data_IF_058704141510
#
_entry.id   IF_058704141510
#
_cell.length_a   1.000
_cell.length_b   1.000
_cell.length_c   1.000
_cell.angle_alpha   90.00
_cell.angle_beta   90.00
_cell.angle_gamma   90.00
#
_symmetry.space_group_name_H-M   'P 1'
#
loop_
_entity.id
_entity.type
_entity.pdbx_description
1 polymer ?
#
# COMPACT_ATOMS: atom_id res chain seq x y z
N UNK A 1 -37.12 -42.26 70.52
CA UNK A 1 -36.72 -40.29 70.84
C UNK A 1 -35.96 -40.31 70.42
N UNK A 2 -35.58 -40.07 68.77
CA UNK A 2 -34.73 -39.88 67.55
C UNK A 2 -34.77 -38.04 67.78
N UNK A 3 -34.13 -37.77 67.55
CA UNK A 3 -34.01 -36.01 67.49
C UNK A 3 -32.97 -36.19 66.08
N UNK A 4 -33.46 -35.35 65.17
CA UNK A 4 -33.28 -35.24 63.78
C UNK A 4 -32.16 -33.87 63.78
N UNK A 5 -31.63 -34.21 63.05
CA UNK A 5 -30.56 -32.80 62.96
C UNK A 5 -30.93 -32.57 61.60
N UNK A 6 -30.83 -31.16 61.62
CA UNK A 6 -31.17 -30.30 59.79
C UNK A 6 -29.85 -30.34 59.21
N UNK A 7 -30.47 -30.96 58.07
CA UNK A 7 -28.80 -30.78 56.80
C UNK A 7 -28.61 -29.29 56.53
N UNK A 8 -27.48 -28.78 56.41
CA UNK A 8 -27.34 -27.31 56.02
C UNK A 8 -27.29 -27.75 54.39
N UNK A 9 -27.68 -26.61 53.49
CA UNK A 9 -27.68 -26.84 52.34
C UNK A 9 -26.85 -25.69 52.26
N UNK A 10 -25.38 -26.04 51.28
CA UNK A 10 -23.96 -25.08 50.97
C UNK A 10 -24.60 -24.90 49.96
N UNK A 11 -25.20 -23.68 49.57
CA UNK A 11 -25.65 -22.99 48.30
C UNK A 11 -23.87 -22.98 47.37
N UNK A 12 -23.21 -23.50 46.30
CA UNK A 12 -22.38 -22.84 46.18
C UNK A 12 -22.57 -22.29 44.96
N UNK A 13 -22.18 -21.25 45.07
CA UNK A 13 -22.37 -20.37 43.83
C UNK A 13 -20.85 -20.03 42.83
N UNK A 14 -21.56 -21.08 42.09
CA UNK A 14 -20.43 -21.28 40.40
C UNK A 14 -20.39 -19.94 40.20
N UNK A 15 -19.59 -19.06 40.31
CA UNK A 15 -18.93 -17.87 39.31
C UNK A 15 -18.51 -18.09 38.11
N UNK A 16 -19.49 -17.95 36.79
CA UNK A 16 -19.25 -18.52 35.66
C UNK A 16 -18.31 -16.72 35.52
N UNK A 17 -17.05 -16.87 35.21
CA UNK A 17 -16.03 -16.02 34.81
C UNK A 17 -16.25 -15.96 33.19
N UNK A 18 -17.07 -15.23 33.10
CA UNK A 18 -17.35 -14.87 31.21
C UNK A 18 -15.19 -14.13 30.91
N UNK A 19 -14.87 -14.82 30.70
CA UNK A 19 -13.72 -14.83 29.60
C UNK A 19 -14.46 -13.97 28.82
N UNK A 20 -14.29 -12.96 29.08
CA UNK A 20 -14.77 -12.00 26.82
C UNK A 20 -13.05 -12.21 26.37
N UNK A 21 -12.63 -13.22 25.74
CA UNK A 21 -11.93 -13.12 24.39
C UNK A 21 -12.17 -11.87 23.65
N UNK A 22 -11.50 -11.37 23.68
CA UNK A 22 -11.80 -9.90 22.61
C UNK A 22 -10.65 -10.62 21.85
N UNK A 23 -11.88 -10.79 20.92
CA UNK A 23 -11.38 -11.16 19.56
C UNK A 23 -10.86 -10.06 19.09
N UNK A 24 -9.91 -9.30 18.84
CA UNK A 24 -9.56 -8.07 17.86
C UNK A 24 -10.36 -8.64 16.47
N UNK A 25 -11.40 -8.09 16.45
CA UNK A 25 -11.97 -7.44 15.26
C UNK A 25 -12.06 -5.79 15.15
N UNK A 26 -11.10 -5.47 14.05
CA UNK A 26 -10.92 -4.33 13.87
C UNK A 26 -12.69 -3.74 13.68
N UNK A 27 -12.84 -2.47 14.20
CA UNK A 27 -14.25 -2.04 14.64
C UNK A 27 -14.61 -1.41 13.00
N UNK A 28 -16.12 -1.26 12.65
CA UNK A 28 -16.60 -1.15 11.70
C UNK A 28 -15.93 0.07 11.16
N UNK A 29 -15.97 2.05 11.66
CA UNK A 29 -15.29 2.32 11.73
C UNK A 29 -13.44 2.19 11.46
N UNK A 30 -12.68 1.53 11.84
CA UNK A 30 -11.47 1.12 12.16
C UNK A 30 -11.81 1.03 10.21
N UNK A 31 -12.28 -0.14 9.63
CA UNK A 31 -11.99 -0.49 8.39
C UNK A 31 -12.39 0.16 7.61
N UNK A 32 -13.67 1.06 7.42
CA UNK A 32 -13.85 2.14 6.24
C UNK A 32 -12.97 3.04 6.42
N UNK A 33 -12.00 3.25 7.00
CA UNK A 33 -10.99 4.23 7.26
C UNK A 33 -10.17 3.77 6.55
N UNK A 34 -9.18 2.32 6.60
CA UNK A 34 -8.67 1.57 6.01
C UNK A 34 -9.14 1.51 4.50
N UNK A 35 -10.19 1.13 4.19
CA UNK A 35 -10.60 0.44 2.78
C UNK A 35 -10.30 2.37 2.09
N UNK A 36 -10.99 3.32 2.81
CA UNK A 36 -10.70 4.61 1.90
C UNK A 36 -9.32 5.24 1.54
N UNK A 37 -8.32 4.90 2.68
CA UNK A 37 -6.49 4.81 2.16
C UNK A 37 -6.34 4.33 1.22
N UNK A 38 -6.70 2.88 0.88
CA UNK A 38 -6.56 1.90 -0.41
C UNK A 38 -7.32 2.66 -1.54
N UNK A 39 -8.27 3.52 -1.34
CA UNK A 39 -8.99 3.76 -2.55
C UNK A 39 -8.74 5.30 -3.10
N UNK A 40 -8.35 5.93 -1.87
CA UNK A 40 -7.24 7.12 -2.39
C UNK A 40 -5.70 7.21 -2.73
N UNK A 41 -5.15 5.97 -2.30
CA UNK A 41 -3.78 6.04 -3.10
C UNK A 41 -3.96 5.82 -4.36
N UNK A 42 -5.15 4.55 -4.87
CA UNK A 42 -5.48 3.76 -6.21
C UNK A 42 -5.51 4.92 -7.03
N UNK A 43 -6.61 5.79 -6.53
CA UNK A 43 -7.00 7.12 -7.41
C UNK A 43 -5.64 8.52 -7.63
N UNK A 44 -4.73 7.90 -7.09
CA UNK A 44 -3.38 9.11 -6.69
C UNK A 44 -2.79 8.65 -7.93
N UNK A 45 -2.38 6.80 -7.66
CA UNK A 45 -1.62 6.17 -8.34
C UNK A 45 -2.43 6.00 -10.07
N UNK A 46 -3.58 5.99 -10.33
CA UNK A 46 -4.44 5.90 -11.63
C UNK A 46 -3.76 7.36 -12.39
N UNK A 47 -3.25 8.21 -11.77
CA UNK A 47 -3.45 9.58 -12.39
C UNK A 47 -4.18 10.09 -12.94
N UNK A 48 -4.02 10.78 -14.18
CA UNK A 48 -5.29 11.86 -14.88
C UNK A 48 -5.52 11.26 -16.17
N UNK A 49 -4.61 10.27 -16.52
CA UNK A 49 -5.44 9.65 -17.89
C UNK A 49 -5.84 10.61 -18.53
N UNK A 50 -6.93 10.06 -19.73
CA UNK A 50 -7.38 10.93 -21.14
C UNK A 50 -8.07 12.11 -20.33
N UNK A 51 -8.86 12.03 -19.21
CA UNK A 51 -9.69 13.31 -18.45
C UNK A 51 -9.60 13.88 -17.01
N UNK A 52 -8.38 14.73 -17.03
CA UNK A 52 -8.21 15.15 -16.05
C UNK A 52 -9.06 15.76 -15.40
N UNK A 53 -10.04 16.11 -15.72
CA UNK A 53 -11.35 16.62 -14.87
C UNK A 53 -12.16 15.40 -14.14
N UNK A 54 -12.45 14.45 -14.93
CA UNK A 54 -12.97 12.99 -13.90
C UNK A 54 -11.67 12.66 -12.92
N UNK A 55 -10.56 12.59 -13.44
CA UNK A 55 -9.88 11.83 -12.34
C UNK A 55 -9.74 12.83 -11.12
N UNK A 56 -9.59 14.47 -11.35
CA UNK A 56 -9.63 15.45 -10.38
C UNK A 56 -10.78 15.72 -9.40
N UNK A 57 -12.04 15.13 -10.08
CA UNK A 57 -13.27 14.93 -9.43
C UNK A 57 -13.43 13.55 -8.48
N UNK A 58 -12.98 12.52 -8.63
CA UNK A 58 -12.96 11.44 -7.84
C UNK A 58 -11.52 11.50 -7.08
N UNK A 59 -10.40 12.40 -6.88
CA UNK A 59 -9.70 12.33 -5.94
C UNK A 59 -10.19 12.77 -5.20
N UNK A 60 -10.83 13.84 -5.16
CA UNK A 60 -11.15 15.06 -4.39
C UNK A 60 -12.54 14.82 -4.05
N UNK A 61 -13.08 13.45 -4.17
CA UNK A 61 -14.22 12.88 -3.10
C UNK A 61 -13.55 12.19 -2.40
N UNK A 62 -12.20 11.05 -2.70
CA UNK A 62 -11.48 10.28 -1.80
C UNK A 62 -10.89 10.86 -0.91
N UNK A 63 -10.85 12.16 -1.25
CA UNK A 63 -9.91 12.67 -0.05
C UNK A 63 -10.75 13.63 0.91
N UNK A 64 -12.13 14.06 0.48
CA UNK A 64 -13.15 14.25 1.07
C UNK A 64 -13.55 13.39 2.34
N UNK A 65 -13.55 12.29 1.53
CA UNK A 65 -14.14 10.46 2.28
C UNK A 65 -13.36 10.83 3.37
N UNK A 66 -11.73 10.50 3.26
CA UNK A 66 -10.69 9.47 4.03
C UNK A 66 -10.45 10.73 5.20
N UNK A 67 -11.02 12.42 5.15
CA UNK A 67 -11.27 13.06 6.25
C UNK A 67 -11.98 12.84 7.15
N UNK A 68 -13.60 12.88 6.58
CA UNK A 68 -14.34 12.67 7.10
C UNK A 68 -14.35 11.20 7.91
N UNK A 69 -13.84 10.21 7.71
CA UNK A 69 -13.19 8.63 8.39
C UNK A 69 -12.39 8.64 9.09
N UNK A 70 -11.04 10.10 8.65
CA UNK A 70 -10.17 10.04 9.97
C UNK A 70 -10.16 9.49 11.54
N UNK A 71 -10.02 8.37 12.15
CA UNK A 71 -9.83 8.52 13.64
C UNK A 71 -8.58 9.49 13.86
N UNK A 72 -9.21 9.85 15.50
CA UNK A 72 -9.04 11.18 16.27
C UNK A 72 -7.06 10.67 16.15
N UNK A 73 -6.78 9.72 15.49
CA UNK A 73 -4.76 9.71 15.96
C UNK A 73 -4.27 10.06 15.09
N UNK A 74 -4.87 9.77 14.07
CA UNK A 74 -4.39 10.06 12.38
C UNK A 74 -5.22 11.55 11.69
N UNK A 75 -6.25 11.88 12.28
CA UNK A 75 -6.51 13.05 11.47
C UNK A 75 -5.98 14.26 11.24
N UNK A 76 -5.16 14.68 11.97
CA UNK A 76 -3.77 15.54 11.97
C UNK A 76 -3.40 15.29 10.59
N UNK A 77 -2.53 14.17 10.44
CA UNK A 77 -2.15 13.73 9.48
C UNK A 77 -2.70 13.64 8.45
N UNK A 78 -3.74 13.20 8.11
CA UNK A 78 -5.47 13.10 6.86
C UNK A 78 -5.70 14.83 6.68
N UNK A 79 -5.69 15.50 7.62
CA UNK A 79 -5.66 17.10 7.57
C UNK A 79 -4.31 18.15 6.93
N UNK A 80 -3.34 17.07 7.21
CA UNK A 80 -1.89 17.86 6.58
C UNK A 80 -2.04 17.52 4.80
N UNK A 81 -2.66 16.25 4.87
CA UNK A 81 -2.66 15.37 3.43
C UNK A 81 -3.48 16.00 2.45
N UNK A 82 -4.80 16.32 3.02
CA UNK A 82 -5.94 17.05 2.19
C UNK A 82 -5.30 18.18 2.39
N UNK A 83 -4.96 19.15 3.22
CA UNK A 83 -4.58 20.37 3.32
C UNK A 83 -3.41 20.37 2.06
N UNK A 84 -3.02 20.04 1.83
CA UNK A 84 -1.52 20.11 0.40
C UNK A 84 -2.31 19.70 -0.74
N UNK A 85 -3.16 18.41 -0.99
CA UNK A 85 -3.88 17.74 -2.21
C UNK A 85 -5.04 18.72 -2.86
N UNK A 86 -5.84 18.98 -1.55
CA UNK A 86 -7.50 19.77 -2.00
C UNK A 86 -6.57 20.94 -2.77
N UNK A 87 -6.15 21.69 -2.73
CA UNK A 87 -6.13 23.40 -3.24
C UNK A 87 -5.39 23.10 -4.17
N UNK A 88 -4.72 22.29 -4.09
CA UNK A 88 -3.71 21.58 -6.00
C UNK A 88 -3.97 21.33 -6.67
N UNK A 89 -5.70 20.30 -6.69
CA UNK A 89 -6.27 19.75 -7.36
C UNK A 89 -7.17 20.77 -7.95
N UNK A 90 -7.55 21.92 -6.66
CA UNK A 90 -8.58 23.30 -7.63
C UNK A 90 -7.82 23.93 -8.14
N UNK A 91 -6.93 23.86 -8.18
CA UNK A 91 -5.53 24.97 -9.02
C UNK A 91 -5.77 24.37 -10.61
N UNK A 92 -5.73 23.14 -10.76
CA UNK A 92 -5.58 22.52 -12.34
C UNK A 92 -4.06 22.57 -12.43
N UNK A 93 -3.29 22.78 -11.62
CA UNK A 93 -1.99 22.51 -11.70
C UNK A 93 -1.16 21.54 -11.62
N UNK A 94 -1.31 20.89 -12.64
CA UNK A 94 -0.34 19.77 -12.41
C UNK A 94 1.10 19.22 -11.29
N UNK A 95 1.81 20.38 -11.78
CA UNK A 95 3.24 21.20 -11.13
C UNK A 95 2.76 21.25 -9.18
N UNK A 96 1.86 22.23 -9.39
CA UNK A 96 1.41 22.27 -7.53
C UNK A 96 0.75 20.90 -7.32
N UNK A 97 0.82 20.04 -7.87
CA UNK A 97 -0.31 18.78 -7.52
C UNK A 97 0.74 17.90 -7.03
N UNK A 98 2.45 17.62 -7.86
CA UNK A 98 3.30 16.84 -7.94
C UNK A 98 4.48 17.55 -7.23
N UNK A 99 4.26 18.94 -6.82
CA UNK A 99 4.84 19.47 -5.42
C UNK A 99 4.75 19.20 -4.35
N UNK A 100 3.58 19.04 -4.27
CA UNK A 100 2.55 18.49 -2.82
C UNK A 100 2.85 17.02 -2.76
N UNK A 101 3.22 15.99 -3.22
CA UNK A 101 3.11 15.01 -3.40
C UNK A 101 4.86 14.64 -2.87
N UNK A 102 5.39 15.15 -3.61
CA UNK A 102 6.72 15.04 -3.32
C UNK A 102 7.54 16.08 -2.24
N UNK A 103 6.43 16.55 -1.40
CA UNK A 103 6.74 17.34 -0.27
C UNK A 103 6.78 17.12 0.83
N UNK A 104 8.19 16.83 1.63
CA UNK A 104 8.69 16.52 3.15
C UNK A 104 7.70 16.28 3.73
N UNK A 105 6.49 17.42 4.10
CA UNK A 105 5.57 17.30 4.82
C UNK A 105 4.31 16.67 4.65
N UNK A 106 3.86 16.18 2.83
CA UNK A 106 2.98 15.12 2.87
C UNK A 106 3.92 13.64 3.23
N UNK A 107 5.24 13.24 3.02
CA UNK A 107 6.05 12.32 3.47
C UNK A 107 5.89 11.50 5.13
N UNK A 108 5.86 13.26 5.55
CA UNK A 108 5.84 13.02 7.23
C UNK A 108 4.14 12.18 7.26
N UNK A 109 3.21 13.24 6.77
CA UNK A 109 1.86 12.79 7.28
C UNK A 109 1.56 11.54 6.19
N UNK A 110 2.05 11.21 5.50
CA UNK A 110 2.08 9.47 4.50
C UNK A 110 2.44 8.77 6.13
N UNK A 111 3.21 8.88 6.04
CA UNK A 111 4.10 8.10 6.96
C UNK A 111 3.55 7.54 8.39
N UNK A 112 2.77 8.37 8.81
CA UNK A 112 1.37 8.32 10.32
C UNK A 112 1.06 7.54 9.88
N UNK A 113 -0.31 7.93 8.61
CA UNK A 113 -0.87 7.03 8.25
C UNK A 113 -1.12 5.35 7.73
N UNK A 114 -0.07 5.21 7.05
CA UNK A 114 0.72 3.99 7.17
C UNK A 114 0.97 2.86 8.29
N UNK A 115 1.66 3.94 9.07
CA UNK A 115 1.81 3.41 10.78
C UNK A 115 0.60 2.89 11.32
N UNK A 116 -0.34 3.69 10.87
CA UNK A 116 -1.89 3.39 11.44
C UNK A 116 -2.51 2.27 10.73
N UNK A 117 -2.00 1.97 9.92
CA UNK A 117 -2.40 1.05 9.17
C UNK A 117 -2.00 -0.28 8.56
N UNK A 118 -0.73 -0.15 9.76
CA UNK A 118 0.17 -1.62 9.50
C UNK A 118 -0.86 -1.83 10.77
N UNK A 119 -0.88 -1.22 12.06
CA UNK A 119 -1.02 -1.26 13.22
C UNK A 119 -3.01 -1.69 13.75
N UNK A 120 -3.49 -1.13 12.46
CA UNK A 120 -5.06 -0.87 12.99
C UNK A 120 -5.62 -1.61 12.39
N UNK A 121 -5.36 -1.51 10.92
CA UNK A 121 -5.89 -2.56 10.25
C UNK A 121 -6.70 -3.92 10.03
N UNK A 122 -5.11 -4.75 10.48
CA UNK A 122 -5.30 -6.07 10.70
C UNK A 122 -5.14 -6.72 9.38
N UNK A 123 -4.34 -6.33 8.48
CA UNK A 123 -4.37 -7.24 7.17
C UNK A 123 -2.86 -7.69 6.92
N UNK A 124 -3.08 -8.69 6.47
CA UNK A 124 -1.51 -9.01 6.14
C UNK A 124 -0.66 -8.18 5.22
N UNK A 125 0.71 -7.96 5.71
CA UNK A 125 1.92 -7.14 5.43
C UNK A 125 2.89 -8.21 5.31
N UNK A 126 3.12 -8.02 4.01
CA UNK A 126 4.77 -8.94 3.61
C UNK A 126 5.68 -7.74 3.31
N UNK A 127 6.61 -8.39 3.77
CA UNK A 127 8.04 -7.68 3.98
C UNK A 127 9.02 -7.81 2.69
N UNK A 128 8.94 -6.83 2.13
CA UNK A 128 10.28 -6.56 1.10
C UNK A 128 11.08 -5.95 1.24
N UNK A 129 12.65 -6.58 1.27
CA UNK A 129 13.65 -5.59 1.37
C UNK A 129 14.38 -5.49 -0.12
N UNK A 130 14.73 -4.36 -0.59
CA UNK A 130 15.56 -4.49 -1.86
C UNK A 130 16.84 -4.05 -1.23
N UNK A 131 17.80 -5.17 -2.16
CA UNK A 131 19.11 -5.21 -2.06
C UNK A 131 19.30 -4.48 -3.41
N UNK A 132 20.32 -4.27 -3.80
CA UNK A 132 21.37 -3.52 -4.88
C UNK A 132 20.58 -5.02 -6.35
N UNK A 133 19.85 -4.34 -7.36
CA UNK A 133 19.16 -5.51 -8.35
C UNK A 133 18.72 -7.11 -7.60
N UNK A 134 17.68 -6.82 -6.58
CA UNK A 134 17.40 -7.96 -5.93
C UNK A 134 15.83 -7.93 -4.86
N UNK A 135 15.28 -8.48 -4.79
CA UNK A 135 14.14 -8.02 -4.12
C UNK A 135 14.23 -9.31 -2.72
N UNK A 136 14.38 -9.28 -1.45
CA UNK A 136 14.80 -10.39 -0.43
C UNK A 136 12.85 -10.57 0.04
N UNK A 137 12.27 -11.63 -0.06
CA UNK A 137 10.72 -11.43 0.30
C UNK A 137 10.29 -12.65 -0.14
N UNK A 138 9.16 -12.90 0.81
CA UNK A 138 8.47 -13.85 1.04
C UNK A 138 7.23 -13.80 0.47
N UNK A 139 6.51 -13.68 -0.89
CA UNK A 139 5.27 -13.25 -0.93
C UNK A 139 4.06 -14.81 -1.37
N UNK A 140 4.77 -15.95 -1.53
CA UNK A 140 3.87 -17.07 -1.07
C UNK A 140 3.16 -17.27 0.56
N UNK A 141 1.43 -17.05 -0.18
CA UNK A 141 0.40 -17.23 0.90
C UNK A 141 -0.35 -15.96 1.04
N UNK A 142 0.42 -14.73 0.33
CA UNK A 142 -0.76 -13.60 0.05
C UNK A 142 -2.22 -14.03 -0.28
N UNK A 143 -3.51 -13.85 0.19
CA UNK A 143 -4.50 -14.24 -0.01
C UNK A 143 -5.21 -12.98 -0.62
N UNK A 144 -6.56 -13.18 -1.79
CA UNK A 144 -7.11 -11.92 -2.15
C UNK A 144 -7.66 -11.40 -1.04
N UNK A 145 -8.02 -9.59 -1.27
CA UNK A 145 -8.57 -8.57 -0.51
C UNK A 145 -7.46 -7.57 -0.29
N UNK A 146 -7.62 -6.95 0.72
CA UNK A 146 -6.56 -5.76 1.24
C UNK A 146 -5.29 -6.57 1.92
N UNK A 147 -4.21 -5.95 1.54
CA UNK A 147 -3.03 -6.50 1.73
C UNK A 147 -1.84 -5.32 1.55
N UNK A 148 -1.14 -5.21 2.87
CA UNK A 148 0.20 -4.44 2.75
C UNK A 148 1.51 -4.57 2.02
N UNK A 149 2.89 -4.07 2.23
CA UNK A 149 3.58 -4.51 1.51
C UNK A 149 4.31 -3.32 1.74
N UNK A 150 5.32 -3.88 2.92
CA UNK A 150 6.65 -3.09 3.78
C UNK A 150 7.71 -3.04 2.99
N UNK A 151 8.03 -1.93 2.19
CA UNK A 151 8.97 -1.90 1.05
C UNK A 151 10.55 -1.15 2.01
N UNK A 152 11.12 -2.28 2.33
CA UNK A 152 12.85 -1.20 2.86
C UNK A 152 13.80 -1.14 1.67
N UNK A 153 14.57 -0.12 1.77
CA UNK A 153 15.34 -0.13 0.86
C UNK A 153 16.89 -0.25 1.62
N UNK A 154 17.36 -1.33 1.59
CA UNK A 154 18.94 -2.04 2.01
C UNK A 154 20.33 -1.40 0.82
N UNK A 155 19.92 -1.44 0.03
CA UNK A 155 20.87 -1.32 -1.39
C UNK A 155 21.15 0.14 -0.90
N UNK A 156 22.27 0.34 -2.26
CA UNK A 156 23.25 1.59 -2.12
C UNK A 156 22.14 2.29 -3.48
N UNK A 157 21.58 2.37 -4.05
CA UNK A 157 21.03 2.81 -5.37
C UNK A 157 19.49 3.20 -4.81
N UNK A 158 18.82 4.32 -5.32
CA UNK A 158 16.81 4.26 -5.47
C UNK A 158 16.95 3.45 -5.87
N UNK A 159 15.65 2.15 -5.39
CA UNK A 159 14.55 1.02 -5.80
C UNK A 159 13.18 1.46 -5.71
N UNK A 160 12.93 0.85 -6.72
CA UNK A 160 11.05 1.00 -6.93
C UNK A 160 10.54 -0.50 -6.71
N UNK A 161 9.28 -0.78 -5.78
CA UNK A 161 9.03 -1.65 -6.13
C UNK A 161 6.90 -1.44 -7.08
N UNK A 162 7.45 -1.81 -8.25
CA UNK A 162 6.25 -1.25 -8.88
C UNK A 162 5.39 -2.74 -9.12
N UNK A 163 4.11 -3.09 -8.30
CA UNK A 163 3.14 -3.99 -8.60
C UNK A 163 2.64 -4.07 -9.69
N UNK A 164 2.33 -5.45 -10.40
CA UNK A 164 2.21 -5.52 -11.70
C UNK A 164 0.94 -6.68 -11.41
N UNK A 165 -0.34 -6.22 -11.92
CA UNK A 165 -0.53 -7.76 -12.04
C UNK A 165 -1.13 -7.65 -13.44
N UNK A 166 -0.83 -9.50 -13.53
CA UNK A 166 -0.92 -9.81 -15.06
C UNK A 166 -2.76 -9.99 -15.74
N UNK A 167 -3.18 -9.15 -16.61
CA UNK A 167 -4.39 -9.54 -16.76
C UNK A 167 -4.74 -11.42 -17.03
N UNK A 168 -6.21 -11.80 -17.07
CA UNK A 168 -6.75 -13.23 -16.43
C UNK A 168 -6.14 -14.02 -18.05
N UNK A 169 -6.03 -13.29 -19.03
CA UNK A 169 -5.81 -14.08 -20.42
C UNK A 169 -3.78 -14.07 -20.55
N UNK A 170 -3.73 -13.33 -19.83
CA UNK A 170 -1.67 -13.14 -19.80
C UNK A 170 -1.15 -14.37 -19.73
N UNK A 171 -0.43 -15.14 -20.82
CA UNK A 171 0.98 -16.56 -20.60
C UNK A 171 1.75 -16.34 -20.45
N UNK A 172 1.98 -14.81 -21.01
CA UNK A 172 3.84 -14.62 -21.07
C UNK A 172 3.82 -14.45 -19.56
N UNK A 173 5.38 -15.13 -19.19
CA UNK A 173 5.99 -14.13 -17.86
C UNK A 173 6.45 -12.74 -18.18
N UNK A 174 6.88 -12.35 -16.90
CA UNK A 174 7.43 -10.69 -16.70
C UNK A 174 8.38 -10.44 -17.92
N UNK A 175 9.57 -11.04 -17.91
CA UNK A 175 10.19 -11.12 -18.79
C UNK A 175 10.13 -10.94 -19.94
N UNK A 176 9.20 -12.47 -20.65
CA UNK A 176 8.52 -12.36 -22.13
C UNK A 176 7.96 -11.01 -22.12
N UNK A 177 6.73 -9.86 -21.77
CA UNK A 177 5.92 -9.10 -21.62
C UNK A 177 7.50 -8.09 -22.04
N UNK A 178 8.52 -7.80 -21.07
CA UNK A 178 9.52 -6.60 -21.48
C UNK A 178 9.94 -7.18 -22.78
N UNK A 179 10.09 -7.88 -23.60
CA UNK A 179 10.63 -7.98 -24.85
C UNK A 179 9.88 -7.88 -25.72
N UNK A 180 7.86 -7.51 -25.62
CA UNK A 180 7.16 -7.16 -26.42
C UNK A 180 7.08 -5.75 -26.60
N UNK A 181 6.46 -4.80 -27.94
CA UNK A 181 7.04 -3.47 -27.52
C UNK A 181 5.94 -2.95 -26.86
N UNK A 182 6.18 -2.06 -26.02
CA UNK A 182 5.41 -1.34 -24.96
C UNK A 182 4.06 -1.52 -24.86
N UNK A 183 3.48 -0.51 -25.95
CA UNK A 183 1.90 -0.65 -26.32
C UNK A 183 1.12 -2.14 -25.87
N UNK A 184 2.00 -3.03 -26.34
CA UNK A 184 0.92 -4.82 -26.29
C UNK A 184 1.93 -4.77 -25.11
N UNK A 185 2.84 -4.96 -24.14
CA UNK A 185 3.20 -5.17 -22.86
C UNK A 185 2.05 -4.53 -21.98
N UNK A 186 2.13 -3.03 -22.37
CA UNK A 186 1.12 -2.58 -21.08
C UNK A 186 -0.41 -2.85 -21.28
N UNK A 187 -0.67 -3.17 -22.75
CA UNK A 187 -1.91 -3.93 -22.49
C UNK A 187 -2.70 -5.23 -22.15
N UNK A 188 -1.69 -6.14 -21.63
CA UNK A 188 -1.44 -7.86 -20.89
C UNK A 188 -1.35 -7.18 -19.45
N UNK A 189 -1.13 -5.90 -18.78
CA UNK A 189 -1.02 -5.70 -17.21
C UNK A 189 -1.88 -4.74 -16.70
N UNK A 190 -2.23 -4.46 -15.47
CA UNK A 190 -2.26 -3.30 -14.91
C UNK A 190 -1.59 -3.52 -13.50
N UNK A 191 -1.17 -2.30 -13.22
CA UNK A 191 -0.19 -1.53 -11.80
C UNK A 191 -1.02 -1.35 -10.76
N UNK A 192 -1.57 -2.05 -10.04
CA UNK A 192 -2.04 -1.58 -8.71
C UNK A 192 -1.59 -0.06 -7.77
N UNK A 193 -0.03 -0.24 -8.11
CA UNK A 193 0.28 0.41 -7.46
C UNK A 193 1.89 0.14 -7.13
N UNK A 194 2.78 1.67 -6.67
CA UNK A 194 4.35 1.16 -6.65
C UNK A 194 4.43 1.76 -5.14
N UNK A 195 5.74 1.21 -4.65
CA UNK A 195 6.38 2.07 -3.72
C UNK A 195 7.79 2.44 -3.96
N UNK A 196 8.22 3.63 -3.37
CA UNK A 196 9.66 4.29 -3.65
C UNK A 196 10.55 4.27 -2.62
N UNK A 197 11.96 4.03 -2.80
CA UNK A 197 12.15 4.57 -1.29
C UNK A 197 13.93 4.91 -1.47
N UNK A 198 14.90 5.71 -1.16
CA UNK A 198 15.98 6.09 -1.14
C UNK A 198 16.93 5.05 -0.17
N UNK A 199 18.34 5.11 -0.48
CA UNK A 199 18.86 4.25 0.40
C UNK A 199 18.53 4.76 2.14
N UNK A 200 18.22 3.33 2.74
CA UNK A 200 18.05 3.33 4.00
C UNK A 200 16.88 3.86 4.15
N UNK A 201 15.97 4.62 3.33
CA UNK A 201 14.68 4.75 3.92
C UNK A 201 13.45 3.56 3.58
N UNK A 202 12.39 3.41 4.01
CA UNK A 202 11.33 2.62 3.66
C UNK A 202 9.87 3.09 3.36
N UNK A 203 9.10 2.52 2.52
CA UNK A 203 7.73 2.98 2.59
C UNK A 203 6.85 1.69 2.55
N UNK A 204 5.38 1.84 2.36
CA UNK A 204 4.05 0.87 2.23
C UNK A 204 3.55 1.31 1.36
N UNK A 205 3.04 0.11 0.70
CA UNK A 205 1.90 -0.24 0.05
C UNK A 205 0.88 -0.62 0.32
N UNK A 206 -0.42 -0.15 0.24
CA UNK A 206 -1.23 -0.54 0.65
C UNK A 206 -2.30 -0.99 -0.62
N UNK A 207 -3.12 -2.35 -1.21
CA UNK A 207 -3.59 -2.57 -2.09
C UNK A 207 -4.96 -3.31 -1.75
N UNK A 208 -5.69 -3.64 -2.64
CA UNK A 208 -6.78 -4.78 -2.65
C UNK A 208 -6.27 -5.85 -4.06
N UNK A 209 -6.23 -6.46 -3.37
CA UNK A 209 -5.08 -7.83 -4.25
C UNK A 209 -6.57 -8.35 -4.59
N UNK A 210 -6.79 -8.74 -6.15
CA UNK A 210 -7.77 -9.71 -7.09
C UNK A 210 -7.10 -11.22 -6.56
N UNK A 211 -7.48 -12.25 -6.63
CA UNK A 211 -7.08 -13.78 -7.74
C UNK A 211 -6.33 -13.37 -8.84
N UNK A 212 -5.13 -13.89 -8.72
CA UNK A 212 -4.11 -13.51 -10.11
C UNK A 212 -2.65 -13.71 -9.94
N UNK A 213 -1.91 -13.90 -11.15
CA UNK A 213 -0.45 -13.70 -11.21
C UNK A 213 -0.46 -12.30 -11.19
N UNK A 214 0.96 -12.12 -10.31
CA UNK A 214 1.61 -10.96 -10.10
C UNK A 214 2.81 -10.87 -10.44
N UNK A 215 3.52 -9.84 -10.46
CA UNK A 215 4.99 -9.46 -9.96
C UNK A 215 5.00 -8.20 -9.62
N UNK A 216 6.51 -8.37 -8.71
CA UNK A 216 7.00 -6.82 -8.80
C UNK A 216 8.24 -6.46 -9.29
N UNK A 217 8.21 -5.28 -9.86
CA UNK A 217 9.50 -5.08 -10.39
C UNK A 217 10.06 -3.63 -10.17
N UNK A 218 11.16 -3.73 -10.26
CA UNK A 218 12.19 -2.42 -10.23
C UNK A 218 12.46 -1.65 -11.64
N UNK A 219 12.07 -0.59 -11.80
CA UNK A 219 12.12 0.14 -13.54
C UNK A 219 13.01 1.11 -13.38
N UNK A 220 13.61 1.55 -12.23
CA UNK A 220 14.80 2.75 -12.21
C UNK A 220 15.90 1.84 -12.82
N UNK A 221 16.97 2.99 -13.51
CA UNK A 221 17.77 2.37 -14.29
C UNK A 221 18.97 2.26 -13.45
N UNK A 222 19.88 1.92 -13.54
CA UNK A 222 21.14 1.14 -13.06
C UNK A 222 22.30 2.39 -12.48
N UNK A 223 22.18 2.75 -11.23
CA UNK A 223 23.03 4.59 -10.87
C UNK A 223 21.68 5.17 -10.41
N UNK A 224 20.90 5.26 -10.46
CA UNK A 224 19.66 6.00 -9.91
C UNK A 224 20.19 5.98 -8.45
N UNK A 225 20.30 7.60 -7.69
CA UNK A 225 20.35 8.02 -6.72
C UNK A 225 19.22 9.38 -6.06
N UNK A 226 19.83 9.48 -5.01
CA UNK A 226 19.27 10.95 -4.09
C UNK A 226 19.75 12.20 -5.05
N UNK A 227 21.26 11.71 -5.46
CA UNK A 227 22.30 12.97 -6.00
C UNK A 227 21.83 13.65 -7.24
N UNK A 228 21.14 12.38 -8.56
CA UNK A 228 20.64 12.57 -9.41
C UNK A 228 19.66 12.34 -10.17
N UNK A 229 18.94 12.48 -9.24
CA UNK A 229 17.10 12.25 -8.98
C UNK A 229 16.62 13.56 -10.72
N UNK A 230 17.58 14.87 -11.09
CA UNK A 230 17.13 15.48 -11.58
C UNK A 230 16.87 14.83 -13.00
N UNK A 231 18.44 13.87 -13.36
CA UNK A 231 18.61 13.31 -14.26
C UNK A 231 17.74 12.28 -14.40
N UNK A 232 17.30 11.58 -13.60
CA UNK A 232 16.49 10.72 -13.62
C UNK A 232 14.90 10.95 -13.87
N UNK A 233 14.64 12.19 -13.21
CA UNK A 233 13.16 12.69 -13.92
C UNK A 233 13.22 13.33 -15.56
N UNK A 234 13.95 13.29 -15.80
CA UNK A 234 14.50 14.36 -17.30
C UNK A 234 14.83 13.40 -17.89
N UNK A 235 14.84 11.75 -18.19
CA UNK A 235 15.51 11.03 -18.62
C UNK A 235 16.64 11.10 -19.36
N UNK A 236 17.54 11.61 -18.53
CA UNK A 236 18.98 11.78 -19.20
C UNK A 236 19.94 11.01 -17.98
N UNK A 237 19.46 10.20 -17.16
CA UNK A 237 19.74 8.86 -16.59
C UNK A 237 19.38 8.21 -17.36
N UNK A 238 20.78 7.17 -18.26
CA UNK A 238 20.70 6.24 -19.47
C UNK A 238 21.50 5.05 -18.53
N UNK A 239 20.73 3.90 -18.31
CA UNK A 239 21.21 2.88 -17.81
C UNK A 239 19.64 1.38 -18.12
N UNK A 240 20.67 0.38 -17.86
CA UNK A 240 19.34 -0.36 -18.00
C UNK A 240 18.93 -0.80 -17.24
N UNK A 241 17.33 -1.28 -16.87
CA UNK A 241 16.12 -0.92 -15.92
C UNK A 241 17.07 -2.13 -14.85
N UNK A 242 16.77 -1.94 -13.11
CA UNK A 242 17.24 -2.93 -12.52
C UNK A 242 16.74 -4.06 -12.27
N UNK A 243 15.21 -4.64 -13.32
CA UNK A 243 15.00 -5.36 -13.79
C UNK A 243 15.81 -6.68 -14.73
N UNK A 244 16.48 -5.51 -15.46
CA UNK A 244 17.19 -6.19 -16.62
C UNK A 244 18.46 -7.07 -15.26
N UNK A 245 18.51 -6.90 -14.31
CA UNK A 245 19.85 -7.19 -13.67
C UNK A 245 18.95 -8.31 -12.54
N UNK A 246 17.96 -8.22 -13.01
CA UNK A 246 17.52 -9.53 -11.81
C UNK A 246 16.08 -9.06 -10.72
N UNK A 247 16.26 -7.76 -10.75
CA UNK A 247 14.77 -6.91 -10.12
C UNK A 247 13.64 -7.70 -9.93
N UNK A 248 13.43 -8.59 -10.08
CA UNK A 248 11.85 -9.17 -10.33
C UNK A 248 11.89 -10.56 -9.27
N UNK A 249 10.15 -10.25 -9.25
CA UNK A 249 9.96 -11.47 -8.77
C UNK A 249 8.44 -12.11 -9.06
N UNK A 250 8.29 -12.98 -9.55
CA UNK A 250 6.82 -13.10 -9.53
C UNK A 250 5.85 -14.45 -8.37
N UNK A 251 4.63 -13.56 -7.98
CA UNK A 251 3.94 -14.21 -7.23
C UNK A 251 2.53 -14.87 -7.78
N UNK A 252 1.52 -15.64 -6.74
CA UNK A 252 0.32 -15.94 -7.11
C UNK A 252 -0.58 -15.87 -5.60
N UNK A 253 -1.48 -14.70 -5.80
CA UNK A 253 -2.43 -14.38 -5.19
C UNK A 253 -3.70 -15.77 -4.74
N UNK A 254 -4.07 -16.30 -3.97
CA UNK A 254 -5.12 -17.45 -3.85
C UNK A 254 -6.22 -16.41 -4.07
N UNK A 255 -7.27 -17.27 -4.10
CA UNK A 255 -9.07 -16.96 -4.36
C UNK A 255 -9.74 -17.16 -3.03
#
# INVERSE_FOLDING_TARGET
MGGAKPRSWVVQAVVFGLVLAACGGTSVEVSDFCESVVETEAAISSGPGDDVAVWAGQLTETLTELEQLAPDEVAGAVGTITGILLPAIESGSEEALFAGLESTEFGEAAAVVDGYMTDECGWQVADVTAVDYQFETDLGGLEAGYNGFAFENAGTEMHEMALIRFNDDTTETIEELFELPEEEAFSKITMPGASFAAPGDSDTLFVDLEPGRYAIVCFLPVGATPDNIEALESGELQGPPHFSQGMLEEFTVAG
#
